data_IF_786515575902
#
_entry.id   IF_786515575902
#
_cell.length_a   1.000
_cell.length_b   1.000
_cell.length_c   1.000
_cell.angle_alpha   90.00
_cell.angle_beta   90.00
_cell.angle_gamma   90.00
#
_symmetry.space_group_name_H-M   'P 1'
#
loop_
_entity.id
_entity.type
_entity.pdbx_description
1 polymer ?
#
# COMPACT_ATOMS: atom_id res chain seq x y z
N UNK A 1 -19.55 -6.98 -14.89
CA UNK A 1 -19.21 -7.32 -13.41
C UNK A 1 -17.91 -8.16 -13.98
N UNK A 2 -16.61 -8.12 -13.59
CA UNK A 2 -15.13 -8.86 -13.61
C UNK A 2 -15.95 -10.28 -12.31
N UNK A 3 -15.84 -11.55 -12.91
CA UNK A 3 -16.64 -12.42 -12.02
C UNK A 3 -15.23 -13.01 -11.02
N UNK A 4 -15.52 -13.16 -9.73
CA UNK A 4 -14.94 -13.94 -9.09
C UNK A 4 -13.74 -15.03 -9.78
N UNK A 5 -12.66 -15.49 -9.62
CA UNK A 5 -12.08 -16.29 -10.24
C UNK A 5 -11.40 -17.22 -8.70
N UNK A 6 -10.87 -16.48 -7.54
CA UNK A 6 -10.81 -17.12 -6.54
C UNK A 6 -11.78 -16.31 -4.99
N UNK A 7 -11.26 -17.44 -4.68
CA UNK A 7 -12.02 -17.15 -2.71
C UNK A 7 -11.03 -17.26 -2.08
N UNK A 8 -11.34 -16.59 -0.88
CA UNK A 8 -10.70 -16.24 0.73
C UNK A 8 -8.99 -16.52 0.17
N UNK A 9 -8.51 -15.45 -0.81
CA UNK A 9 -7.07 -15.38 -1.08
C UNK A 9 -6.43 -14.74 0.42
N UNK A 10 -5.27 -15.59 0.45
CA UNK A 10 -4.65 -15.21 1.58
C UNK A 10 -2.82 -15.02 1.15
N UNK A 11 -1.79 -13.97 1.29
CA UNK A 11 -0.27 -13.91 1.19
C UNK A 11 0.18 -14.09 2.44
N UNK A 12 0.55 -15.28 2.72
CA UNK A 12 2.00 -15.93 3.68
C UNK A 12 3.44 -15.27 3.16
N UNK A 13 3.51 -14.16 4.19
CA UNK A 13 5.16 -14.07 3.59
C UNK A 13 6.18 -14.42 4.96
N UNK A 14 7.01 -15.45 4.41
CA UNK A 14 8.09 -16.42 5.50
C UNK A 14 9.52 -15.57 5.10
N UNK A 15 9.59 -14.63 6.08
CA UNK A 15 10.64 -13.73 6.35
C UNK A 15 12.34 -14.30 6.70
N UNK A 16 13.18 -13.52 5.72
CA UNK A 16 14.81 -13.78 6.25
C UNK A 16 14.45 -13.66 8.01
N UNK A 17 15.45 -14.42 8.54
CA UNK A 17 15.42 -14.00 10.07
C UNK A 17 16.00 -12.62 10.27
N UNK A 18 17.06 -12.10 9.69
CA UNK A 18 17.22 -10.27 9.40
C UNK A 18 16.05 -9.73 8.47
N UNK A 19 15.44 -9.70 8.30
CA UNK A 19 14.08 -9.20 7.65
C UNK A 19 12.62 -8.75 8.73
N UNK A 20 12.49 -7.72 9.45
CA UNK A 20 11.94 -7.16 10.23
C UNK A 20 10.52 -6.49 9.55
N UNK A 21 9.35 -6.69 9.60
CA UNK A 21 8.37 -5.97 8.68
C UNK A 21 8.03 -4.83 9.88
N UNK A 22 7.91 -3.48 9.03
CA UNK A 22 7.20 -2.44 9.53
C UNK A 22 5.73 -2.13 9.18
N UNK A 23 5.21 -2.87 8.36
CA UNK A 23 3.75 -2.29 7.80
C UNK A 23 3.80 -3.12 6.55
N UNK A 24 2.10 -3.35 6.29
CA UNK A 24 1.45 -3.86 5.12
C UNK A 24 0.66 -3.05 4.84
N UNK A 25 0.63 -2.66 3.36
CA UNK A 25 -0.77 -1.76 2.56
C UNK A 25 -1.29 -2.64 1.91
N UNK A 26 -2.70 -2.73 1.21
CA UNK A 26 -3.30 -2.69 0.16
C UNK A 26 -2.72 -1.85 -0.87
N UNK A 27 -2.01 -1.94 -1.95
CA UNK A 27 -2.62 -1.09 -2.98
C UNK A 27 -3.40 -1.11 -3.76
N UNK A 28 -3.62 -2.09 -4.63
CA UNK A 28 -4.73 -2.46 -5.78
C UNK A 28 -5.60 -3.36 -4.83
N UNK A 29 -7.29 -3.49 -5.14
CA UNK A 29 -7.71 -2.74 -5.37
C UNK A 29 -8.09 -0.84 -5.05
N UNK A 30 -7.72 -0.85 -3.75
CA UNK A 30 -7.82 0.50 -3.27
C UNK A 30 -6.70 0.41 -1.83
N UNK A 31 -6.28 1.11 -1.36
CA UNK A 31 -5.08 1.54 -0.26
C UNK A 31 -6.14 1.66 0.40
N UNK A 32 -5.10 0.52 1.56
CA UNK A 32 -5.65 0.54 2.91
C UNK A 32 -4.71 -0.02 3.54
N UNK A 33 -4.45 0.52 4.84
CA UNK A 33 -3.44 0.25 6.03
C UNK A 33 -4.03 -1.47 6.51
N UNK A 34 -3.04 -2.69 5.99
CA UNK A 34 -3.67 -3.60 6.85
C UNK A 34 -3.08 -3.72 8.32
N UNK A 35 -2.16 -2.45 8.48
CA UNK A 35 -1.07 -3.10 9.69
C UNK A 35 -0.37 -4.45 9.63
N UNK A 36 0.14 -4.40 10.87
CA UNK A 36 1.21 -5.72 11.24
C UNK A 36 0.58 -6.77 12.28
N UNK A 37 0.33 -7.53 11.39
CA UNK A 37 -0.20 -9.21 12.17
C UNK A 37 1.06 -10.50 12.30
N UNK A 38 1.85 -10.42 13.25
CA UNK A 38 2.99 -11.44 13.28
C UNK A 38 2.03 -12.24 13.42
N UNK A 39 2.09 -13.53 12.91
CA UNK A 39 1.33 -15.02 12.93
C UNK A 39 2.62 -15.86 13.80
N UNK A 40 3.80 -15.62 13.43
CA UNK A 40 5.18 -16.60 13.71
C UNK A 40 6.31 -14.95 14.41
N UNK A 41 7.68 -15.92 14.27
CA UNK A 41 8.48 -14.30 14.30
C UNK A 41 9.34 -14.02 13.22
N UNK A 42 9.06 -14.70 12.31
CA UNK A 42 9.54 -13.96 10.67
C UNK A 42 8.14 -14.33 9.51
N UNK A 43 6.71 -14.16 10.13
CA UNK A 43 6.17 -14.71 9.25
C UNK A 43 4.75 -13.44 9.30
N UNK A 44 4.44 -12.99 8.37
CA UNK A 44 3.41 -11.67 7.87
C UNK A 44 1.52 -12.99 7.27
N UNK A 45 0.76 -12.32 7.81
CA UNK A 45 -0.18 -13.23 7.02
C UNK A 45 -0.93 -11.78 6.33
N UNK A 46 -1.83 -11.80 5.10
CA UNK A 46 -2.56 -10.49 4.70
C UNK A 46 -3.51 -11.34 4.28
N UNK A 47 -4.73 -11.02 4.46
CA UNK A 47 -5.81 -11.42 3.85
C UNK A 47 -6.16 -10.26 2.24
N UNK A 48 -6.33 -11.00 1.60
CA UNK A 48 -6.73 -10.72 0.41
C UNK A 48 -8.23 -10.17 -0.04
N UNK A 49 -8.76 -11.90 0.66
CA UNK A 49 -10.20 -11.48 -0.24
C UNK A 49 -10.77 -12.89 -1.26
N UNK A 50 -11.20 -12.36 -1.83
CA UNK A 50 -11.73 -12.55 -3.34
C UNK A 50 -10.80 -12.04 -4.40
N UNK A 51 -10.62 -12.81 -5.17
CA UNK A 51 -9.96 -12.39 -6.09
C UNK A 51 -10.58 -12.13 -7.96
N UNK A 52 -10.91 -11.26 -8.24
CA UNK A 52 -11.54 -10.86 -9.82
C UNK A 52 -10.88 -11.07 -10.97
N UNK A 53 -11.39 -11.78 -12.04
CA UNK A 53 -10.96 -11.75 -13.29
C UNK A 53 -10.39 -10.58 -14.19
N UNK A 54 -9.55 -10.22 -13.54
CA UNK A 54 -8.76 -9.51 -14.87
C UNK A 54 -8.54 -8.38 -14.11
N UNK A 55 -9.09 -8.01 -12.68
CA UNK A 55 -8.67 -7.24 -11.53
C UNK A 55 -6.91 -7.96 -11.07
N UNK A 56 -6.15 -6.90 -10.93
CA UNK A 56 -4.84 -7.08 -9.98
C UNK A 56 -5.27 -6.50 -8.52
N UNK A 57 -4.87 -7.63 -7.80
CA UNK A 57 -4.91 -7.92 -6.24
C UNK A 57 -3.20 -7.51 -5.86
N UNK A 58 -2.93 -6.35 -5.12
CA UNK A 58 -1.51 -5.96 -5.06
C UNK A 58 -1.06 -5.70 -3.52
N UNK A 59 -0.27 -5.45 -2.92
CA UNK A 59 0.26 -5.64 -1.72
C UNK A 59 1.66 -4.69 -1.48
N UNK A 60 1.67 -3.40 -0.95
CA UNK A 60 2.86 -3.00 -0.72
C UNK A 60 3.38 -3.03 1.00
N UNK A 61 4.85 -4.32 1.06
CA UNK A 61 5.34 -4.60 2.49
C UNK A 61 6.74 -3.54 2.51
N UNK A 62 6.37 -3.28 4.24
CA UNK A 62 7.57 -2.15 4.48
C UNK A 62 8.83 -3.28 5.40
N UNK A 63 9.60 -3.53 4.84
CA UNK A 63 10.90 -4.22 5.82
C UNK A 63 11.86 -3.19 5.88
N UNK A 64 12.44 -3.46 7.67
CA UNK A 64 13.80 -3.58 7.55
C UNK A 64 14.62 -5.04 7.48
N UNK A 65 15.39 -4.45 6.87
CA UNK A 65 16.66 -5.23 6.73
C UNK A 65 17.68 -5.17 7.12
N UNK A 66 18.61 -6.11 7.81
CA UNK A 66 20.12 -5.40 8.47
C UNK A 66 21.42 -5.29 6.85
N UNK A 67 22.34 -3.96 6.81
CA UNK A 67 23.15 -3.95 6.14
C UNK A 67 23.79 -5.21 5.59
N UNK A 68 23.60 -5.67 4.49
CA UNK A 68 24.52 -6.66 3.68
C UNK A 68 25.60 -6.10 2.74
N UNK A 69 26.54 -7.31 2.63
CA UNK A 69 27.44 -6.98 1.63
C UNK A 69 27.08 -7.15 0.31
N UNK A 70 27.46 -6.48 -1.22
CA UNK A 70 26.77 -6.75 -2.35
C UNK A 70 26.79 -7.91 -2.93
N UNK A 71 25.30 -8.47 -3.66
CA UNK A 71 24.94 -9.74 -3.46
C UNK A 71 23.50 -9.74 -3.84
N UNK A 72 22.94 -11.19 -4.50
CA UNK A 72 21.81 -11.10 -4.34
C UNK A 72 21.09 -12.35 -3.14
N UNK A 73 19.94 -11.64 -2.50
CA UNK A 73 20.03 -12.30 -1.35
C UNK A 73 17.85 -12.23 -0.94
N UNK A 74 17.93 -13.62 -0.74
CA UNK A 74 16.09 -13.94 -0.73
C UNK A 74 15.83 -13.29 1.12
N UNK A 75 15.33 -12.57 0.64
CA UNK A 75 14.60 -11.49 1.96
C UNK A 75 13.25 -12.19 2.46
N UNK A 76 12.73 -12.92 1.65
CA UNK A 76 11.37 -13.75 1.75
C UNK A 76 11.04 -14.97 0.62
N UNK A 77 10.16 -15.56 1.46
CA UNK A 77 9.05 -16.13 0.28
C UNK A 77 7.62 -15.71 0.53
N UNK A 78 7.16 -15.39 -0.71
CA UNK A 78 5.65 -15.30 -0.71
C UNK A 78 4.90 -16.79 -1.12
N UNK A 79 3.86 -16.44 -0.31
CA UNK A 79 2.76 -18.14 -0.65
C UNK A 79 1.38 -17.16 -0.75
N UNK A 80 0.79 -17.44 -2.10
CA UNK A 80 -0.42 -16.88 -2.32
C UNK A 80 -0.95 -18.29 -1.78
N UNK A 81 -2.01 -18.25 -0.95
CA UNK A 81 -3.14 -19.08 -0.37
C UNK A 81 -4.28 -19.11 -0.95
N UNK A 82 -4.88 -19.53 -2.20
CA UNK A 82 -6.49 -19.29 -2.51
C UNK A 82 -7.28 -20.54 -2.54
N UNK A 83 -8.53 -20.08 -2.91
CA UNK A 83 -9.71 -21.67 -3.93
C UNK A 83 -10.07 -21.05 -5.12
N UNK A 84 -9.54 -21.61 -6.22
CA UNK A 84 -10.33 -21.07 -7.19
C UNK A 84 -12.21 -21.54 -7.32
N UNK A 85 -12.47 -20.92 -7.91
CA UNK A 85 -13.92 -21.23 -8.31
C UNK A 85 -14.37 -22.30 -8.65
N UNK A 86 -15.05 -23.06 -8.37
CA UNK A 86 -15.26 -24.66 -8.84
C UNK A 86 -14.75 -26.01 -8.13
N UNK A 87 -13.19 -25.17 -7.38
CA UNK A 87 -12.53 -26.47 -6.83
C UNK A 87 -12.76 -26.45 -5.73
N UNK A 88 -12.85 -27.85 -4.88
CA UNK A 88 -13.04 -27.65 -3.15
C UNK A 88 -11.61 -27.68 -2.81
N UNK A 89 -10.42 -27.68 -3.39
CA UNK A 89 -9.44 -27.76 -2.62
C UNK A 89 -8.48 -26.24 -2.71
N UNK A 90 -8.03 -26.15 -1.80
CA UNK A 90 -6.87 -24.85 -1.94
C UNK A 90 -5.66 -25.32 -2.49
N UNK A 91 -5.35 -23.95 -3.49
CA UNK A 91 -4.25 -23.93 -3.87
C UNK A 91 -3.14 -23.08 -3.53
N UNK A 92 -1.53 -23.42 -3.65
CA UNK A 92 -0.67 -22.67 -3.11
C UNK A 92 0.28 -22.23 -4.21
N UNK A 93 0.75 -20.98 -4.54
CA UNK A 93 1.56 -20.56 -5.18
C UNK A 93 2.64 -19.57 -4.36
N UNK A 94 3.99 -20.36 -5.01
CA UNK A 94 5.07 -20.13 -4.06
C UNK A 94 5.56 -18.82 -4.58
N UNK A 95 6.43 -17.90 -4.23
CA UNK A 95 7.57 -17.24 -5.12
C UNK A 95 8.33 -16.17 -4.56
N UNK A 96 9.86 -16.64 -4.27
CA UNK A 96 11.08 -15.91 -3.91
C UNK A 96 11.00 -14.63 -3.92
N UNK A 97 11.14 -13.71 -3.29
CA UNK A 97 11.23 -12.50 -2.99
C UNK A 97 13.27 -12.24 -3.25
N UNK A 98 13.48 -12.07 -3.93
CA UNK A 98 15.15 -10.95 -3.64
C UNK A 98 15.59 -9.38 -3.67
N UNK A 99 16.32 -9.65 -3.08
CA UNK A 99 16.82 -8.41 -3.13
C UNK A 99 18.78 -7.99 -3.33
N UNK A 100 18.45 -7.74 -4.35
CA UNK A 100 20.07 -7.39 -4.94
C UNK A 100 20.48 -6.07 -4.36
N UNK A 101 21.92 -5.96 -3.71
CA UNK A 101 22.71 -4.89 -3.60
C UNK A 101 23.99 -5.21 -3.68
N UNK A 102 23.68 -3.60 -4.88
CA UNK A 102 25.02 -3.37 -5.68
C UNK A 102 25.96 -2.35 -5.13
N UNK A 103 27.22 -2.10 -4.86
CA UNK A 103 28.08 -1.33 -5.18
C UNK A 103 28.19 -0.13 -6.82
N UNK A 104 27.63 -1.03 -7.56
CA UNK A 104 27.72 0.23 -8.72
C UNK A 104 26.69 1.19 -8.79
N UNK A 105 27.07 2.63 -9.03
CA UNK A 105 26.74 3.39 -8.74
C UNK A 105 25.49 3.94 -10.09
N UNK A 106 25.41 3.00 -11.15
CA UNK A 106 24.94 3.44 -12.73
C UNK A 106 23.75 2.18 -12.45
N UNK A 107 23.71 1.50 -11.20
CA UNK A 107 22.75 0.39 -11.03
C UNK A 107 21.42 1.10 -11.05
N UNK A 108 20.09 0.77 -10.94
CA UNK A 108 19.05 1.50 -11.14
C UNK A 108 18.45 1.51 -8.92
N UNK A 109 18.26 2.77 -8.53
CA UNK A 109 17.88 2.79 -7.35
C UNK A 109 16.73 2.05 -6.69
N UNK A 110 15.94 1.92 -7.86
CA UNK A 110 15.00 1.36 -7.19
C UNK A 110 13.75 1.20 -8.89
N UNK A 111 13.24 -0.12 -8.29
CA UNK A 111 11.98 -0.44 -9.62
C UNK A 111 11.03 1.20 -9.60
N UNK A 112 10.65 1.38 -10.79
CA UNK A 112 9.66 2.37 -11.14
C UNK A 112 8.41 2.35 -10.37
N UNK A 113 7.44 0.92 -10.80
CA UNK A 113 6.51 0.31 -10.70
C UNK A 113 6.28 0.69 -9.01
N UNK A 114 7.27 -0.43 -8.49
CA UNK A 114 7.36 -0.72 -7.03
C UNK A 114 7.38 1.13 -6.39
N UNK A 115 8.10 1.89 -7.03
CA UNK A 115 8.08 2.79 -6.33
C UNK A 115 6.82 3.87 -6.64
N UNK A 116 5.96 3.79 -7.79
CA UNK A 116 4.58 4.41 -7.91
C UNK A 116 3.75 3.99 -6.97
N UNK A 117 4.14 2.61 -6.83
CA UNK A 117 2.89 1.82 -5.76
C UNK A 117 3.46 2.41 -4.22
N UNK A 118 4.96 2.95 -3.66
CA UNK A 118 5.11 3.34 -2.60
C UNK A 118 5.09 4.59 -2.14
N UNK A 119 4.88 5.46 -3.21
CA UNK A 119 4.53 6.90 -3.23
C UNK A 119 2.76 7.66 -2.86
N UNK A 120 2.12 6.23 -3.91
CA UNK A 120 0.54 5.99 -3.68
C UNK A 120 0.14 6.20 -2.55
N UNK A 121 0.60 4.88 -1.82
CA UNK A 121 0.59 4.18 -0.47
C UNK A 121 1.15 5.53 0.74
N UNK A 122 2.21 6.53 0.07
CA UNK A 122 2.61 7.18 1.53
C UNK A 122 1.85 8.93 1.02
N UNK A 123 1.28 9.20 -0.03
CA UNK A 123 0.31 10.77 -0.39
C UNK A 123 -0.99 9.85 0.99
N UNK A 124 -1.66 8.80 0.69
CA UNK A 124 -2.63 8.18 1.72
C UNK A 124 -2.53 8.14 2.95
N UNK A 125 -1.13 7.58 3.22
CA UNK A 125 -0.57 7.68 4.55
C UNK A 125 -0.61 8.69 5.65
N UNK A 126 -0.51 10.14 4.70
CA UNK A 126 -0.33 11.52 5.04
C UNK A 126 -2.18 11.74 5.26
N UNK A 127 -2.62 11.11 3.96
CA UNK A 127 -4.20 11.86 4.48
C UNK A 127 -4.35 10.91 5.40
N UNK A 128 -4.53 9.67 5.94
CA UNK A 128 -4.94 9.17 7.16
C UNK A 128 -4.49 9.92 8.16
N UNK A 129 -3.41 10.05 8.43
CA UNK A 129 -2.45 10.99 9.31
C UNK A 129 -2.88 12.42 9.89
N UNK A 130 -3.81 13.10 8.62
CA UNK A 130 -3.84 14.13 8.69
C UNK A 130 -5.25 14.08 9.39
N UNK A 131 -6.13 13.13 8.98
CA UNK A 131 -7.69 12.60 9.28
C UNK A 131 -7.29 12.60 10.81
N UNK A 132 -6.89 11.78 11.54
CA UNK A 132 -6.59 11.57 12.90
C UNK A 132 -6.27 12.74 13.40
N UNK A 133 -5.39 13.35 12.67
CA UNK A 133 -4.58 14.75 13.65
C UNK A 133 -5.52 16.04 14.16
N UNK A 134 -6.65 16.05 12.91
CA UNK A 134 -7.93 16.52 12.73
C UNK A 134 -8.93 16.68 13.93
N UNK A 135 -9.32 15.18 13.90
CA UNK A 135 -10.52 14.35 14.62
C UNK A 135 -9.52 14.68 16.16
N UNK A 136 -7.96 14.74 17.06
CA UNK A 136 -7.56 15.30 18.06
C UNK A 136 -7.04 16.28 18.00
N UNK A 137 -8.05 17.46 17.38
CA UNK A 137 -7.97 18.79 17.59
C UNK A 137 -6.70 19.58 17.26
N UNK A 138 -5.66 18.97 16.81
CA UNK A 138 -4.24 19.51 15.87
C UNK A 138 -4.39 19.78 14.23
N UNK A 139 -5.55 20.96 14.31
CA UNK A 139 -5.84 21.35 12.59
C UNK A 139 -4.49 21.92 12.34
N UNK A 140 -2.81 22.22 12.57
CA UNK A 140 -1.95 22.64 12.03
C UNK A 140 -1.53 21.37 11.68
N UNK A 141 -1.25 20.67 12.16
CA UNK A 141 -0.24 19.15 12.01
C UNK A 141 -1.31 18.77 10.88
N UNK A 142 -2.48 18.67 10.90
CA UNK A 142 -3.29 17.94 9.76
C UNK A 142 -3.63 18.59 8.38
N UNK A 143 -3.43 20.02 8.66
CA UNK A 143 -3.22 21.02 6.82
C UNK A 143 -2.03 20.77 6.34
N UNK A 144 -1.00 20.99 7.45
CA UNK A 144 0.40 20.72 7.03
C UNK A 144 0.54 18.71 6.03
N UNK A 145 -0.15 18.05 6.83
CA UNK A 145 0.01 16.47 6.63
C UNK A 145 -1.04 16.83 4.48
N UNK A 146 -1.58 17.19 4.65
CA UNK A 146 -2.74 16.94 3.46
C UNK A 146 -2.20 18.13 2.58
N UNK A 147 -1.35 19.10 2.75
CA UNK A 147 -0.74 20.07 1.70
C UNK A 147 0.81 19.26 0.71
N UNK A 148 0.92 18.43 1.89
CA UNK A 148 2.79 17.35 1.62
C UNK A 148 1.44 16.09 0.95
N UNK A 149 0.56 15.88 1.36
CA UNK A 149 -0.05 14.82 0.34
C UNK A 149 -0.67 15.23 -1.17
N UNK A 150 -1.10 16.44 -0.85
CA UNK A 150 -1.61 17.07 -2.54
C UNK A 150 0.26 17.17 -3.35
N UNK A 151 1.28 17.55 -2.83
CA UNK A 151 2.41 17.76 -3.17
C UNK A 151 3.05 16.36 -3.76
N UNK A 152 2.79 15.63 -3.00
CA UNK A 152 3.56 14.05 -3.66
C UNK A 152 1.88 13.48 -4.88
N UNK A 153 1.01 13.70 -4.83
CA UNK A 153 0.12 13.81 -5.78
C UNK A 153 0.10 14.65 -7.06
N UNK A 154 0.39 15.73 -6.90
CA UNK A 154 1.16 16.51 -7.95
C UNK A 154 1.93 16.17 -8.82
N UNK A 155 3.74 15.49 -7.74
CA UNK A 155 4.44 14.95 -8.37
C UNK A 155 4.36 13.98 -9.06
N UNK A 156 3.10 12.47 -9.21
CA UNK A 156 2.93 11.79 -9.07
C UNK A 156 1.91 12.12 -10.77
N UNK A 157 1.59 12.89 -11.08
CA UNK A 157 0.43 13.41 -12.10
C UNK A 157 -1.01 13.34 -11.66
N UNK A 158 -1.22 12.94 -10.93
CA UNK A 158 -2.52 13.02 -9.74
C UNK A 158 -3.38 14.51 -9.79
N UNK A 159 -3.53 15.03 -10.73
CA UNK A 159 -3.68 16.55 -10.38
C UNK A 159 -5.28 16.58 -9.76
N UNK A 160 -6.25 15.47 -10.26
CA UNK A 160 -7.64 16.12 -9.37
C UNK A 160 -7.67 15.31 -8.10
N UNK A 161 -6.45 14.77 -7.81
CA UNK A 161 -6.46 13.65 -5.99
C UNK A 161 -5.66 14.86 -5.40
N UNK A 162 -4.44 16.01 -5.80
CA UNK A 162 -3.88 16.63 -5.27
C UNK A 162 -4.94 17.78 -4.84
N UNK A 163 -5.48 18.39 -6.27
CA UNK A 163 -6.73 18.77 -6.02
C UNK A 163 -7.68 18.92 -4.73
N UNK A 164 -8.07 18.15 -4.75
CA UNK A 164 -8.85 17.63 -3.71
C UNK A 164 -8.37 17.59 -1.99
N UNK A 165 -6.68 17.06 -2.52
CA UNK A 165 -5.99 16.99 -0.87
C UNK A 165 -5.98 18.46 -0.34
N UNK A 166 -5.41 19.75 -1.45
CA UNK A 166 -5.45 20.84 -0.90
C UNK A 166 -6.76 21.51 -0.66
N UNK A 167 -7.99 21.13 -1.53
CA UNK A 167 -9.50 21.82 -0.62
C UNK A 167 -9.57 21.46 0.55
N UNK A 168 -9.53 20.43 1.17
CA UNK A 168 -9.71 19.72 2.06
C UNK A 168 -8.62 20.29 3.40
N UNK A 169 -7.60 20.50 3.01
CA UNK A 169 -6.54 21.31 3.91
C UNK A 169 -6.99 22.31 4.16
N UNK A 170 -7.71 23.27 2.83
CA UNK A 170 -8.38 24.74 2.94
C UNK A 170 -9.33 24.96 4.01
N UNK A 171 -10.08 23.75 3.60
CA UNK A 171 -11.47 23.66 4.34
C UNK A 171 -11.17 23.44 6.12
N UNK A 172 -10.40 22.88 6.09
CA UNK A 172 -10.33 22.35 8.01
C UNK A 172 -9.79 23.37 8.18
N UNK A 173 -8.35 24.42 7.87
CA UNK A 173 -8.48 25.92 8.52
C UNK A 173 -9.21 26.86 8.55
N UNK A 174 -10.17 26.46 7.83
CA UNK A 174 -11.61 27.70 7.96
C UNK A 174 -12.43 27.00 9.11
N UNK A 175 -12.20 25.86 9.45
CA UNK A 175 -13.07 25.38 10.42
C UNK A 175 -14.17 24.70 10.26
N UNK A 176 -14.07 23.83 9.16
CA UNK A 176 -15.01 23.00 8.61
C UNK A 176 -14.16 21.66 9.23
N UNK A 177 -15.21 20.97 10.26
CA UNK A 177 -14.57 19.71 10.69
C UNK A 177 -14.34 18.51 9.61
N UNK A 178 -13.44 17.72 10.43
CA UNK A 178 -13.79 15.70 9.46
C UNK A 178 -15.12 15.89 8.85
N UNK A 179 -15.72 15.77 7.88
CA UNK A 179 -16.98 15.04 7.40
C UNK A 179 -16.77 13.26 7.55
N UNK A 180 -18.42 12.79 7.29
CA UNK A 180 -18.39 11.49 6.92
C UNK A 180 -18.09 11.41 5.19
N UNK A 181 -18.25 12.72 4.12
CA UNK A 181 -17.94 12.79 3.40
C UNK A 181 -16.73 12.75 2.85
N UNK A 182 -15.82 13.40 3.60
CA UNK A 182 -14.46 13.25 3.70
C UNK A 182 -13.34 12.07 3.54
N UNK A 183 -14.14 11.18 4.38
CA UNK A 183 -14.12 9.48 4.65
C UNK A 183 -14.27 8.86 3.61
N UNK A 184 -15.39 8.85 3.15
CA UNK A 184 -16.24 8.21 1.31
C UNK A 184 -15.16 9.16 0.47
N UNK A 185 -14.94 10.08 0.53
CA UNK A 185 -13.69 10.96 -0.74
C UNK A 185 -12.33 10.17 -1.06
N UNK A 186 -11.92 9.54 0.53
CA UNK A 186 -10.66 9.22 0.77
C UNK A 186 -10.78 7.75 0.15
N UNK A 187 -11.64 7.10 0.55
CA UNK A 187 -11.78 5.22 -0.01
C UNK A 187 -12.52 5.83 -1.87
N UNK A 188 -13.27 6.84 -2.38
CA UNK A 188 -12.68 6.87 -3.90
C UNK A 188 -11.41 7.39 -4.27
N UNK A 189 -11.00 8.33 -3.80
CA UNK A 189 -9.85 8.47 -4.18
C UNK A 189 -8.82 7.40 -4.30
N UNK A 190 -9.07 6.63 -2.96
CA UNK A 190 -7.40 5.45 -3.40
C UNK A 190 -7.96 4.36 -4.32
N UNK A 191 -9.25 3.89 -4.74
CA UNK A 191 -9.88 3.49 -5.98
C UNK A 191 -9.13 3.93 -7.14
N UNK A 192 -9.68 4.89 -7.17
CA UNK A 192 -9.19 5.27 -8.52
C UNK A 192 -7.56 5.82 -8.70
N UNK A 193 -6.71 6.10 -7.73
CA UNK A 193 -5.15 6.11 -7.68
C UNK A 193 -4.83 4.19 -8.35
N UNK A 194 -5.62 3.60 -7.72
CA UNK A 194 -4.95 2.31 -8.52
C UNK A 194 -5.34 1.56 -9.29
N UNK A 195 -6.60 1.93 -10.11
CA UNK A 195 -7.08 1.69 -11.00
C UNK A 195 -6.50 1.87 -12.83
N UNK A 196 -5.43 3.40 -12.48
CA UNK A 196 -5.02 3.80 -13.50
C UNK A 196 -3.09 2.47 -13.40
N UNK A 197 -3.31 1.56 -12.36
CA UNK A 197 -1.70 0.93 -12.49
C UNK A 197 -1.97 -0.23 -13.79
N UNK A 198 -3.73 -0.64 -13.90
CA UNK A 198 -3.34 -1.40 -15.04
C UNK A 198 -3.02 -1.41 -16.48
N UNK A 199 -3.32 -0.16 -16.38
CA UNK A 199 -2.67 0.91 -18.08
C UNK A 199 -1.20 0.95 -18.28
#
# INVERSE_FOLDING_TARGET
>A
AQGTVARDARLLLRLSRDATPRAVHRATPTISNLGYQPIGQNEVAVRMGDLEAGGVASVVIDLLIQPRPAGTFRIAQAELHYTPVGQATPQVVKQDVLLEISADAAAPAHDPRVMNLVEKVMAFKLQTRALSEAEAGNITGATQKLRAAATRLLDLGELELAKSAENQATQLEQGQGVSAESQKALTYATRRLTQKLEE
#
